data_IF_540157440295
#
_entry.id   IF_540157440295
#
_cell.length_a   1.000
_cell.length_b   1.000
_cell.length_c   1.000
_cell.angle_alpha   90.00
_cell.angle_beta   90.00
_cell.angle_gamma   90.00
#
_symmetry.space_group_name_H-M   'P 1'
#
loop_
_entity.id
_entity.type
_entity.pdbx_description
1 polymer ?
#
# COMPACT_ATOMS: atom_id res chain seq x y z
N UNK A 1 52.68 -32.86 -29.47
CA UNK A 1 51.67 -32.20 -28.85
C UNK A 1 51.05 -33.36 -27.97
N UNK A 2 51.32 -33.26 -26.82
CA UNK A 2 50.42 -33.97 -25.70
C UNK A 2 49.26 -33.61 -25.39
N UNK A 3 48.38 -34.99 -25.16
CA UNK A 3 47.21 -34.47 -25.01
C UNK A 3 46.47 -33.59 -23.61
N UNK A 4 47.57 -33.66 -22.66
CA UNK A 4 47.67 -33.07 -21.46
C UNK A 4 47.50 -31.59 -21.83
N UNK A 5 48.43 -30.85 -22.84
CA UNK A 5 48.17 -29.33 -23.22
C UNK A 5 47.13 -28.98 -23.93
N UNK A 6 46.03 -30.10 -24.79
CA UNK A 6 44.87 -29.48 -25.72
C UNK A 6 44.03 -29.82 -24.18
N UNK A 7 43.45 -30.04 -23.54
CA UNK A 7 43.11 -30.23 -22.21
C UNK A 7 42.76 -29.19 -21.25
N UNK A 8 44.18 -28.76 -21.30
CA UNK A 8 44.41 -27.57 -20.49
C UNK A 8 44.17 -25.90 -21.07
N UNK A 9 44.53 -25.93 -22.20
CA UNK A 9 43.70 -24.91 -23.31
C UNK A 9 42.21 -24.52 -23.27
N UNK A 10 41.79 -26.07 -23.74
CA UNK A 10 40.20 -26.08 -23.28
C UNK A 10 39.68 -25.85 -22.43
N UNK A 11 40.20 -26.06 -21.25
CA UNK A 11 39.82 -25.57 -19.87
C UNK A 11 39.87 -23.92 -19.62
N UNK A 12 41.16 -23.44 -20.05
CA UNK A 12 41.24 -22.34 -19.87
C UNK A 12 40.63 -21.11 -21.12
N UNK A 13 39.91 -21.44 -22.21
CA UNK A 13 39.47 -20.94 -22.75
C UNK A 13 37.86 -20.83 -22.74
N UNK A 14 37.49 -22.04 -21.99
CA UNK A 14 35.89 -21.60 -21.13
C UNK A 14 35.54 -20.98 -19.90
N UNK A 15 37.01 -20.96 -19.22
CA UNK A 15 36.72 -19.79 -18.11
C UNK A 15 37.34 -18.52 -18.32
N UNK A 16 37.28 -18.27 -19.82
CA UNK A 16 37.43 -16.77 -20.07
C UNK A 16 36.85 -15.80 -21.27
N UNK A 17 35.10 -16.62 -21.25
CA UNK A 17 34.25 -15.82 -21.47
C UNK A 17 33.77 -14.86 -20.16
N UNK A 18 33.82 -13.39 -20.59
CA UNK A 18 33.41 -12.38 -19.72
C UNK A 18 31.73 -13.02 -19.29
N UNK A 19 31.46 -13.24 -18.33
CA UNK A 19 30.27 -13.12 -17.78
C UNK A 19 29.93 -11.52 -18.01
N UNK A 20 29.25 -11.59 -18.60
CA UNK A 20 28.55 -10.08 -19.03
C UNK A 20 27.33 -10.35 -18.26
N UNK A 21 27.29 -10.13 -17.07
CA UNK A 21 26.31 -10.09 -16.04
C UNK A 21 25.87 -8.52 -16.95
N UNK A 22 24.30 -8.72 -17.88
CA UNK A 22 23.62 -7.94 -18.09
C UNK A 22 23.07 -7.49 -16.93
N UNK A 23 23.83 -5.95 -16.28
CA UNK A 23 22.56 -5.37 -15.85
C UNK A 23 21.16 -5.81 -16.36
N UNK A 24 20.31 -6.10 -16.03
CA UNK A 24 19.17 -5.86 -16.38
C UNK A 24 18.87 -4.99 -15.88
N UNK A 25 18.80 -4.07 -16.93
CA UNK A 25 17.77 -2.57 -16.63
C UNK A 25 16.72 -2.81 -16.03
N UNK A 26 16.41 -2.36 -14.57
CA UNK A 26 15.50 -2.10 -13.54
C UNK A 26 14.86 -1.32 -13.84
N UNK A 27 13.47 -1.46 -13.98
CA UNK A 27 12.62 -0.81 -14.18
C UNK A 27 12.25 0.05 -12.87
N UNK A 28 12.64 0.25 -11.83
CA UNK A 28 12.48 0.75 -10.38
C UNK A 28 13.97 0.87 -9.89
N UNK A 29 14.28 2.08 -9.33
CA UNK A 29 15.50 2.23 -8.98
C UNK A 29 15.54 2.04 -7.46
N UNK A 30 16.50 0.95 -7.03
CA UNK A 30 16.58 0.89 -5.17
C UNK A 30 17.14 2.35 -4.93
N UNK A 31 16.73 2.99 -3.96
CA UNK A 31 17.71 3.74 -2.51
C UNK A 31 18.71 3.02 -1.94
N UNK A 32 20.08 3.34 -1.78
CA UNK A 32 21.06 2.50 -1.61
C UNK A 32 21.27 1.67 -0.30
N UNK A 33 21.55 0.30 -0.10
CA UNK A 33 20.97 0.07 1.22
C UNK A 33 21.47 0.54 3.19
N UNK A 34 22.69 1.94 2.36
CA UNK A 34 23.63 2.07 3.67
C UNK A 34 23.18 2.92 4.59
N UNK A 35 21.69 3.43 4.11
CA UNK A 35 20.96 4.27 4.49
C UNK A 35 19.84 3.78 5.34
N UNK A 36 19.80 2.37 5.60
CA UNK A 36 19.08 1.42 6.62
C UNK A 36 19.80 1.01 7.35
N UNK A 37 19.07 0.73 8.69
CA UNK A 37 19.63 0.16 10.11
C UNK A 37 19.52 -2.06 10.08
N UNK A 38 18.68 -2.09 9.61
CA UNK A 38 17.96 -3.27 9.58
C UNK A 38 17.34 -3.84 8.25
N UNK A 39 17.32 -5.32 7.93
CA UNK A 39 16.49 -5.92 6.86
C UNK A 39 15.30 -6.94 7.79
N UNK A 40 14.82 -7.60 6.50
CA UNK A 40 13.88 -8.69 6.81
C UNK A 40 13.86 -9.66 5.84
N UNK A 41 13.72 -10.40 5.76
CA UNK A 41 13.52 -11.66 4.30
C UNK A 41 12.17 -11.92 3.86
N UNK A 42 11.92 -11.45 2.73
CA UNK A 42 10.79 -11.95 1.82
C UNK A 42 10.87 -12.26 0.92
N UNK A 43 9.74 -13.88 0.65
CA UNK A 43 9.49 -14.48 -0.11
C UNK A 43 8.15 -14.37 -0.61
N UNK A 44 7.56 -13.91 -2.17
CA UNK A 44 6.11 -13.63 -2.36
C UNK A 44 6.86 -14.17 -3.87
N UNK A 45 5.21 -14.51 -4.39
CA UNK A 45 5.10 -15.52 -5.25
C UNK A 45 3.43 -14.16 -6.10
N UNK A 46 4.41 -13.82 -7.41
CA UNK A 46 3.45 -13.24 -7.85
C UNK A 46 2.64 -14.41 -8.85
N UNK A 47 1.26 -13.56 -8.84
CA UNK A 47 0.39 -14.72 -9.30
C UNK A 47 -0.85 -13.57 -10.42
N UNK A 48 -1.06 -14.02 -11.54
CA UNK A 48 -2.08 -13.59 -12.37
C UNK A 48 -4.08 -14.70 -12.14
N UNK A 49 -4.93 -14.53 -11.51
CA UNK A 49 -6.00 -15.29 -11.28
C UNK A 49 -5.12 -16.23 -10.72
N UNK A 50 -4.51 -16.72 -9.34
CA UNK A 50 -3.62 -17.49 -9.38
C UNK A 50 -2.80 -18.22 -9.91
N UNK A 51 -2.85 -18.05 -10.99
CA UNK A 51 -1.69 -18.66 -11.58
C UNK A 51 -0.33 -17.91 -11.43
N UNK A 52 0.85 -18.77 -11.06
CA UNK A 52 1.91 -17.67 -11.54
C UNK A 52 2.74 -17.14 -12.29
N UNK A 53 3.37 -15.88 -12.18
CA UNK A 53 4.01 -15.17 -13.03
C UNK A 53 5.10 -15.03 -13.18
N UNK A 54 6.26 -15.76 -14.03
CA UNK A 54 7.75 -15.27 -14.14
C UNK A 54 7.97 -14.07 -14.81
N UNK A 55 8.69 -13.86 -14.57
CA UNK A 55 9.62 -12.73 -15.38
C UNK A 55 9.24 -11.21 -14.90
N UNK A 56 8.13 -11.15 -13.79
CA UNK A 56 7.62 -9.80 -13.46
C UNK A 56 8.77 -8.84 -12.59
N UNK A 57 9.14 -7.65 -12.71
CA UNK A 57 9.73 -7.58 -12.00
C UNK A 57 8.60 -6.50 -10.93
N UNK A 58 9.04 -7.08 -9.29
CA UNK A 58 8.90 -6.35 -7.74
C UNK A 58 9.32 -5.73 -7.64
N UNK A 59 9.13 -4.57 -6.98
CA UNK A 59 9.91 -3.47 -6.50
C UNK A 59 8.90 -3.19 -5.27
N UNK A 60 9.91 -3.51 -4.01
CA UNK A 60 9.18 -2.83 -2.72
C UNK A 60 9.57 -1.55 -2.56
N UNK A 61 8.61 -0.98 -1.83
CA UNK A 61 8.66 0.53 -1.65
C UNK A 61 8.25 0.28 0.23
N UNK A 62 8.75 1.00 0.41
CA UNK A 62 8.15 1.54 2.36
C UNK A 62 8.68 3.48 2.18
N UNK A 63 7.41 3.87 2.47
CA UNK A 63 6.93 5.11 2.99
C UNK A 63 7.23 6.21 1.48
N UNK A 64 6.75 5.51 0.58
CA UNK A 64 7.00 6.13 -0.69
C UNK A 64 8.64 5.45 -1.43
N UNK A 65 9.63 5.47 -0.48
CA UNK A 65 10.79 4.87 -1.20
C UNK A 65 10.97 3.03 -1.73
N UNK A 66 11.28 3.09 -2.95
CA UNK A 66 12.12 1.88 -3.67
C UNK A 66 13.34 1.32 -2.60
N UNK A 67 12.84 0.23 -2.03
CA UNK A 67 14.18 -0.55 -0.96
C UNK A 67 14.62 -1.40 -2.00
N UNK A 68 13.77 -2.13 -3.02
CA UNK A 68 14.68 -3.43 -3.57
C UNK A 68 13.91 -3.70 -4.34
N UNK A 69 14.44 -4.16 -5.06
CA UNK A 69 13.79 -4.76 -6.83
C UNK A 69 14.12 -6.33 -7.21
N UNK A 70 13.36 -7.33 -7.43
CA UNK A 70 13.34 -8.92 -7.63
C UNK A 70 12.41 -8.82 -8.74
N UNK A 71 13.16 -9.79 -9.70
CA UNK A 71 12.46 -10.50 -10.70
C UNK A 71 11.63 -11.72 -10.80
N UNK A 72 10.50 -12.11 -10.43
CA UNK A 72 9.78 -13.16 -10.23
C UNK A 72 10.77 -15.06 -11.20
N UNK A 73 10.83 -15.83 -11.07
CA UNK A 73 11.55 -16.88 -11.43
C UNK A 73 10.86 -17.96 -10.93
N UNK A 74 11.16 -18.90 -11.32
CA UNK A 74 11.00 -20.75 -10.95
C UNK A 74 12.15 -20.71 -9.85
N UNK A 75 11.81 -21.01 -8.82
CA UNK A 75 12.68 -21.59 -7.90
C UNK A 75 12.84 -23.41 -7.75
N UNK A 76 13.42 -24.05 -7.64
CA UNK A 76 13.53 -25.45 -7.40
C UNK A 76 14.82 -25.65 -6.16
N UNK A 77 14.39 -26.82 -5.73
CA UNK A 77 14.79 -27.29 -4.80
C UNK A 77 14.48 -28.50 -3.79
N UNK A 78 14.81 -28.86 -2.50
CA UNK A 78 14.15 -30.10 -1.64
C UNK A 78 13.95 -29.61 -0.27
N UNK A 79 13.02 -30.08 -0.03
CA UNK A 79 12.75 -29.71 1.37
C UNK A 79 13.28 -30.21 2.28
N UNK A 80 13.16 -29.96 3.71
CA UNK A 80 13.66 -30.66 4.77
C UNK A 80 13.18 -31.85 5.11
N UNK A 81 12.06 -32.33 4.37
CA UNK A 81 11.54 -33.85 4.27
C UNK A 81 12.58 -34.63 3.05
N UNK A 82 13.58 -34.07 2.24
CA UNK A 82 13.88 -34.48 1.09
C UNK A 82 13.48 -34.82 0.03
N UNK A 83 11.94 -34.18 -0.35
CA UNK A 83 11.21 -34.03 -1.25
C UNK A 83 11.25 -33.16 -2.24
N UNK A 84 11.56 -32.82 -3.67
CA UNK A 84 11.75 -32.17 -4.91
C UNK A 84 10.47 -31.32 -4.72
N UNK A 85 10.63 -30.08 -4.85
CA UNK A 85 9.91 -28.74 -5.21
C UNK A 85 10.11 -28.07 -6.25
N UNK A 86 9.09 -27.88 -7.23
CA UNK A 86 9.90 -26.62 -8.38
C UNK A 86 8.38 -25.86 -7.82
N UNK A 87 8.46 -24.23 -7.94
CA UNK A 87 7.21 -23.40 -7.83
C UNK A 87 7.92 -22.07 -8.51
N UNK A 88 6.90 -21.69 -9.49
CA UNK A 88 7.29 -20.44 -10.26
C UNK A 88 6.52 -19.00 -9.58
N UNK A 89 6.75 -18.04 -10.59
CA UNK A 89 6.44 -16.40 -10.05
C UNK A 89 7.06 -15.90 -8.95
N UNK A 90 8.23 -16.78 -8.33
CA UNK A 90 8.67 -16.41 -6.79
C UNK A 90 9.88 -15.17 -6.64
N UNK A 91 9.48 -14.30 -6.04
CA UNK A 91 10.49 -13.23 -5.90
C UNK A 91 11.25 -13.68 -4.54
N UNK A 92 12.24 -13.44 -4.45
CA UNK A 92 13.20 -13.55 -2.72
C UNK A 92 13.82 -12.40 -2.48
N UNK A 93 14.01 -11.64 -1.48
CA UNK A 93 14.53 -10.78 -0.96
C UNK A 93 14.92 -11.01 -0.15
N UNK A 94 16.51 -11.07 -0.11
CA UNK A 94 17.19 -11.57 1.17
C UNK A 94 17.45 -10.17 2.25
N UNK A 95 16.58 -8.90 1.53
CA UNK A 95 16.83 -7.31 2.34
C UNK A 95 15.91 -6.98 1.50
N UNK A 96 14.76 -7.09 2.38
CA UNK A 96 13.75 -5.86 2.76
C UNK A 96 14.40 -4.83 3.56
N UNK A 97 15.12 -3.61 3.04
CA UNK A 97 15.67 -2.44 4.73
C UNK A 97 14.64 -1.76 4.92
N UNK A 98 15.06 -1.17 6.45
CA UNK A 98 14.13 -0.71 7.27
C UNK A 98 14.34 0.08 8.45
N UNK A 99 13.96 1.05 8.63
CA UNK A 99 14.71 1.72 10.18
C UNK A 99 13.90 0.60 11.49
N UNK A 100 14.34 0.74 13.08
CA UNK A 100 13.60 0.36 14.05
C UNK A 100 12.11 0.17 14.30
N UNK A 101 11.65 1.12 13.64
CA UNK A 101 10.25 1.52 14.20
C UNK A 101 9.34 0.86 12.90
N UNK A 102 7.94 0.37 13.31
CA UNK A 102 7.32 -0.03 12.74
C UNK A 102 6.75 0.54 11.07
N UNK A 103 7.27 -0.09 10.03
CA UNK A 103 7.15 0.34 8.72
C UNK A 103 5.70 -0.50 7.79
N UNK A 104 5.91 -0.48 6.82
CA UNK A 104 5.00 -0.80 6.33
C UNK A 104 5.77 -1.74 4.46
N UNK A 105 5.40 -2.30 3.81
CA UNK A 105 6.03 -2.59 2.82
C UNK A 105 4.77 -2.36 1.83
N UNK A 106 4.85 -1.88 0.71
CA UNK A 106 3.94 -1.98 -0.33
C UNK A 106 4.67 -2.47 -1.69
N UNK A 107 4.17 -2.50 -2.79
CA UNK A 107 4.59 -3.75 -3.69
C UNK A 107 4.03 -2.93 -5.60
N UNK A 108 4.92 -2.50 -6.11
CA UNK A 108 4.56 -1.88 -7.34
C UNK A 108 5.57 -3.67 -8.12
N UNK A 109 4.68 -4.15 -9.60
CA UNK A 109 5.05 -4.98 -10.23
C UNK A 109 4.84 -4.45 -11.89
N UNK A 110 5.82 -4.45 -12.54
CA UNK A 110 5.96 -4.11 -13.78
C UNK A 110 6.30 -5.74 -14.35
N UNK A 111 4.96 -6.32 -15.17
CA UNK A 111 5.06 -7.15 -16.01
C UNK A 111 5.82 -6.93 -17.17
N UNK A 112 6.29 -8.37 -17.81
CA UNK A 112 6.74 -8.60 -18.66
C UNK A 112 6.15 -8.14 -20.38
N UNK A 113 5.24 -7.63 -20.61
CA UNK A 113 4.41 -6.94 -21.37
C UNK A 113 4.75 -4.81 -21.37
N UNK A 114 5.42 -4.70 -19.99
CA UNK A 114 5.90 -3.45 -19.63
C UNK A 114 4.74 -2.59 -18.87
N UNK A 115 3.63 -3.42 -18.73
CA UNK A 115 2.35 -2.61 -17.61
C UNK A 115 3.41 -2.70 -16.68
N UNK A 116 2.88 -1.55 -15.46
CA UNK A 116 2.71 -1.11 -14.17
C UNK A 116 1.45 -1.36 -13.65
N UNK A 117 1.54 -1.81 -12.28
CA UNK A 117 0.67 -1.85 -11.30
C UNK A 117 1.33 -2.06 -9.65
N UNK A 118 0.24 -1.11 -9.26
CA UNK A 118 0.39 -0.67 -7.93
C UNK A 118 -0.48 -1.35 -7.10
N UNK A 119 0.21 -2.85 -5.96
CA UNK A 119 -0.86 -4.04 -5.80
C UNK A 119 -1.20 -3.47 -4.45
N UNK A 120 -2.24 -4.16 -4.09
CA UNK A 120 -3.34 -4.16 -3.07
C UNK A 120 -2.76 -4.99 -1.33
N UNK A 121 -1.77 -5.85 -1.92
CA UNK A 121 -0.95 -6.58 -1.38
C UNK A 121 -0.17 -5.39 -0.43
N UNK A 122 0.41 -5.53 0.87
CA UNK A 122 1.14 -5.14 2.45
C UNK A 122 1.15 -5.74 3.18
N UNK A 123 2.69 -5.61 3.31
CA UNK A 123 2.79 -6.32 4.74
C UNK A 123 3.72 -5.96 5.33
N UNK A 124 3.86 -6.04 6.95
CA UNK A 124 4.59 -5.16 7.79
C UNK A 124 5.95 -5.29 7.56
N UNK A 125 6.93 -4.54 7.47
CA UNK A 125 8.65 -4.80 7.65
C UNK A 125 9.04 -4.96 8.94
N UNK A 126 9.18 -6.17 9.12
CA UNK A 126 9.82 -6.30 11.34
C UNK A 126 11.28 -7.48 10.69
N UNK A 127 11.75 -6.50 11.65
CA UNK A 127 13.03 -6.66 11.65
C UNK A 127 13.97 -7.78 11.78
N UNK A 128 14.89 -8.57 11.52
CA UNK A 128 15.01 -9.97 11.57
C UNK A 128 14.07 -11.28 11.49
N UNK A 129 12.72 -10.78 10.61
CA UNK A 129 12.18 -11.70 10.47
C UNK A 129 12.29 -12.08 9.15
N UNK A 130 11.19 -13.00 8.74
CA UNK A 130 10.87 -13.47 7.60
C UNK A 130 9.14 -13.41 7.44
N UNK A 131 9.24 -12.78 6.32
CA UNK A 131 7.76 -12.91 5.40
C UNK A 131 7.84 -14.03 4.38
N UNK A 132 6.67 -15.03 4.51
CA UNK A 132 6.37 -16.14 3.35
C UNK A 132 7.72 -16.75 3.14
N UNK A 133 7.82 -18.06 3.17
CA UNK A 133 8.65 -19.53 2.27
C UNK A 133 8.16 -19.80 0.94
N UNK A 134 9.21 -20.53 0.53
CA UNK A 134 8.91 -21.17 -0.88
C UNK A 134 7.54 -22.11 -0.90
N UNK A 135 7.38 -22.81 0.05
CA UNK A 135 6.43 -23.44 -0.25
C UNK A 135 4.80 -22.90 0.69
N UNK A 136 4.97 -21.77 1.06
CA UNK A 136 3.95 -21.13 1.65
C UNK A 136 4.39 -19.12 1.27
N UNK A 137 4.16 -18.88 0.06
CA UNK A 137 5.01 -17.05 -0.24
C UNK A 137 3.70 -16.35 0.21
N UNK A 138 4.02 -15.44 -0.12
CA UNK A 138 3.53 -14.22 0.33
C UNK A 138 2.85 -14.02 -1.15
N UNK A 139 1.70 -13.79 -1.35
CA UNK A 139 0.65 -13.89 -2.36
C UNK A 139 0.83 -12.06 -2.93
N UNK A 140 1.27 -11.88 -4.17
CA UNK A 140 1.07 -10.79 -4.79
C UNK A 140 0.46 -11.10 -6.09
N UNK A 141 -0.64 -10.68 -5.96
CA UNK A 141 -1.98 -10.99 -6.88
C UNK A 141 -1.91 -9.27 -7.86
N UNK A 142 -1.72 -9.63 -9.04
CA UNK A 142 -1.19 -8.53 -9.28
C UNK A 142 -3.06 -8.04 -10.56
N UNK A 143 -3.80 -8.85 -9.72
CA UNK A 143 -4.97 -8.16 -10.11
C UNK A 143 -6.46 -7.32 -8.62
N UNK A 144 -5.33 -7.16 -8.12
CA UNK A 144 -5.98 -6.36 -7.01
C UNK A 144 -4.86 -5.19 -6.43
N UNK A 145 -5.50 -4.48 -6.93
CA UNK A 145 -4.56 -3.03 -7.59
C UNK A 145 -4.72 -2.12 -6.32
N UNK A 146 -3.84 -1.12 -5.80
CA UNK A 146 -4.61 0.11 -5.39
C UNK A 146 -3.17 1.02 -5.43
N UNK A 147 -3.62 2.21 -5.29
CA UNK A 147 -3.09 3.41 -5.38
C UNK A 147 -2.43 3.88 -3.82
N UNK A 148 -1.32 4.34 -3.96
CA UNK A 148 -0.42 4.78 -2.45
C UNK A 148 0.06 6.05 -2.55
N UNK A 149 -0.51 6.85 -1.77
CA UNK A 149 -0.39 8.32 -1.77
C UNK A 149 0.61 8.54 -0.65
N UNK A 150 1.48 9.06 -0.95
CA UNK A 150 2.20 9.57 0.23
C UNK A 150 2.31 11.43 0.84
N UNK A 151 2.07 11.43 1.65
CA UNK A 151 2.08 13.04 1.62
C UNK A 151 3.36 13.21 3.02
N UNK A 152 4.31 13.77 2.19
CA UNK A 152 5.85 14.21 3.01
C UNK A 152 5.40 16.05 3.62
N UNK A 153 4.59 16.32 4.52
CA UNK A 153 4.90 17.45 5.08
C UNK A 153 6.08 18.33 5.50
N UNK A 154 6.88 17.80 5.53
CA UNK A 154 8.11 18.15 5.87
C UNK A 154 9.18 18.55 4.83
N UNK A 155 8.72 18.24 3.38
CA UNK A 155 8.87 18.37 2.22
C UNK A 155 8.19 19.57 1.12
N UNK A 156 7.19 20.17 2.08
CA UNK A 156 5.84 20.72 1.34
C UNK A 156 6.69 21.84 0.33
N UNK A 157 7.71 22.14 -0.17
CA UNK A 157 7.80 23.78 -1.06
C UNK A 157 7.79 23.32 -2.31
N UNK A 158 7.63 21.61 -2.78
CA UNK A 158 7.14 21.16 -3.99
C UNK A 158 5.98 21.22 -4.41
N UNK A 159 5.06 20.32 -3.04
CA UNK A 159 4.14 19.56 -3.28
C UNK A 159 2.79 20.74 -2.96
N UNK A 160 2.50 22.38 -2.91
CA UNK A 160 1.31 22.94 -2.25
C UNK A 160 1.74 24.40 -2.64
N UNK A 161 0.84 23.94 -4.00
CA UNK A 161 0.73 25.77 -4.21
C UNK A 161 -0.62 25.87 -2.93
N UNK A 162 -0.21 26.75 -2.09
CA UNK A 162 -0.85 27.57 -1.57
C UNK A 162 -1.74 29.07 -1.54
N UNK A 163 -2.87 29.41 -0.93
CA UNK A 163 -3.06 30.47 -0.87
C UNK A 163 -2.15 31.42 -0.06
N UNK A 164 -1.22 31.89 -0.09
CA UNK A 164 -0.12 32.64 0.81
C UNK A 164 -0.78 33.87 1.45
N UNK A 165 -0.97 33.46 2.76
CA UNK A 165 -1.41 34.47 3.98
C UNK A 165 0.23 35.07 4.02
N UNK A 166 0.09 36.62 5.11
CA UNK A 166 1.50 37.47 4.85
C UNK A 166 2.61 36.55 5.40
N UNK A 167 2.53 35.30 6.05
CA UNK A 167 3.66 34.73 6.60
C UNK A 167 4.18 33.48 6.02
N UNK A 168 3.78 33.34 4.58
CA UNK A 168 4.04 32.15 3.93
C UNK A 168 3.38 30.57 4.34
N UNK A 169 2.96 29.97 3.65
CA UNK A 169 2.37 28.68 3.87
C UNK A 169 1.63 28.57 4.82
N UNK A 170 0.35 29.53 5.27
CA UNK A 170 -1.27 29.92 6.22
C UNK A 170 -2.28 28.99 5.09
N UNK A 171 -2.69 27.90 5.90
CA UNK A 171 -4.19 27.63 5.19
C UNK A 171 -5.32 28.50 5.73
N UNK A 172 -6.03 28.98 4.99
CA UNK A 172 -7.70 29.74 5.19
C UNK A 172 -8.25 29.10 6.33
N UNK A 173 -9.21 29.75 6.92
CA UNK A 173 -10.38 28.34 7.60
C UNK A 173 -10.63 27.11 7.04
N UNK A 174 -10.65 27.11 5.72
CA UNK A 174 -11.17 26.18 5.07
C UNK A 174 -10.29 25.81 3.48
N UNK A 175 -9.38 25.40 3.47
CA UNK A 175 -8.72 25.01 2.10
C UNK A 175 -9.31 23.68 1.60
N UNK A 176 -9.36 23.81 -0.01
CA UNK A 176 -9.28 22.23 -0.68
C UNK A 176 -8.64 22.04 -1.53
N UNK A 177 -7.89 21.15 -1.52
CA UNK A 177 -6.94 20.03 -2.73
C UNK A 177 -7.37 19.02 -3.39
N UNK A 178 -6.53 18.89 -4.58
CA UNK A 178 -6.42 16.97 -4.89
C UNK A 178 -5.02 16.98 -5.11
N UNK A 179 -4.48 16.10 -4.61
CA UNK A 179 -3.16 15.43 -4.74
C UNK A 179 -3.29 14.09 -5.07
N UNK A 180 -2.88 13.46 -6.59
CA UNK A 180 -2.39 12.04 -6.76
C UNK A 180 -4.20 11.36 -6.55
N UNK A 181 -5.16 11.99 -7.11
CA UNK A 181 -6.40 11.49 -7.17
C UNK A 181 -7.48 11.98 -5.25
N UNK A 182 -6.35 12.00 -4.47
CA UNK A 182 -7.52 11.97 -3.33
C UNK A 182 -7.76 14.06 -3.40
N UNK A 183 -8.95 13.66 -2.69
CA UNK A 183 -9.61 15.19 -2.13
C UNK A 183 -8.60 15.27 -0.82
N UNK A 184 -8.17 16.69 0.09
CA UNK A 184 -7.42 17.05 0.69
C UNK A 184 -8.10 18.12 1.37
N UNK A 185 -9.04 18.07 2.61
CA UNK A 185 -9.89 19.30 3.17
C UNK A 185 -8.95 19.58 4.60
N UNK A 186 -8.58 20.75 4.58
CA UNK A 186 -7.66 21.15 5.75
C UNK A 186 -9.22 22.12 6.80
N UNK A 187 -9.51 22.07 7.92
CA UNK A 187 -9.96 22.81 8.60
C UNK A 187 -9.80 23.36 9.72
N UNK A 188 -10.00 24.63 10.07
CA UNK A 188 -9.80 25.29 11.39
C UNK A 188 -10.97 25.68 11.46
N UNK A 189 -11.29 25.60 13.08
CA UNK A 189 -12.47 26.05 13.77
C UNK A 189 -12.50 27.23 13.61
N UNK A 190 -11.60 27.96 14.05
CA UNK A 190 -10.92 29.97 14.50
C UNK A 190 -11.02 30.52 13.40
N UNK A 191 -12.15 31.23 13.07
CA UNK A 191 -11.86 32.47 12.48
C UNK A 191 -11.07 33.39 12.73
N UNK A 192 -10.32 33.78 13.81
CA UNK A 192 -9.61 34.46 14.58
C UNK A 192 -8.38 34.30 15.60
N UNK A 193 -7.28 34.46 15.21
CA UNK A 193 -5.93 34.09 15.46
C UNK A 193 -5.56 34.14 16.96
N UNK A 194 -4.70 32.90 17.43
CA UNK A 194 -3.17 32.77 16.03
C UNK A 194 -3.20 31.44 16.27
N UNK A 195 -4.61 30.75 16.11
CA UNK A 195 -4.14 29.03 15.71
C UNK A 195 -4.65 28.69 14.35
N UNK A 196 -4.41 28.95 13.40
CA UNK A 196 -4.37 28.69 12.02
C UNK A 196 -3.47 27.40 11.66
N UNK A 197 -4.21 26.54 10.94
CA UNK A 197 -3.16 25.52 10.50
C UNK A 197 -2.42 25.64 9.33
N UNK A 198 -1.25 25.73 9.25
CA UNK A 198 -0.29 25.87 8.96
C UNK A 198 1.11 24.95 8.21
N UNK A 199 1.42 24.82 7.40
CA UNK A 199 3.03 24.27 6.81
C UNK A 199 4.13 24.44 6.90
N UNK A 200 4.82 24.29 7.82
CA UNK A 200 6.47 24.28 7.69
C UNK A 200 7.45 23.14 7.63
N UNK A 201 9.06 23.33 7.33
CA UNK A 201 9.88 22.45 6.98
C UNK A 201 10.33 21.97 8.18
N UNK A 202 10.22 22.83 10.01
CA UNK A 202 10.17 22.69 11.00
C UNK A 202 9.13 21.34 11.55
N UNK A 203 8.22 20.94 11.40
CA UNK A 203 7.03 20.68 12.19
C UNK A 203 6.23 19.99 11.12
N UNK A 204 6.15 20.02 9.37
CA UNK A 204 4.91 19.50 8.60
C UNK A 204 3.68 20.22 9.23
N UNK A 205 2.75 19.78 8.43
CA UNK A 205 1.43 20.08 8.67
C UNK A 205 1.07 20.50 10.43
N UNK A 206 0.94 21.69 10.63
CA UNK A 206 0.51 21.89 11.92
C UNK A 206 -0.88 22.27 11.93
N UNK A 207 -1.92 21.06 12.65
CA UNK A 207 -2.87 21.37 12.78
C UNK A 207 -3.51 22.32 13.85
N UNK A 208 -4.39 23.02 13.72
CA UNK A 208 -5.25 23.63 14.82
C UNK A 208 -6.06 23.35 16.34
N UNK A 209 -5.83 23.69 16.86
CA UNK A 209 -7.17 23.26 18.23
C UNK A 209 -8.11 22.96 17.22
N UNK A 210 -8.66 21.62 17.46
CA UNK A 210 -9.76 21.54 16.87
C UNK A 210 -10.15 21.26 15.68
N UNK A 211 -9.02 21.96 14.81
CA UNK A 211 -8.73 21.72 13.21
C UNK A 211 -8.94 20.03 12.91
N UNK A 212 -9.16 20.00 11.31
CA UNK A 212 -9.23 18.90 11.32
C UNK A 212 -8.57 18.15 9.52
N UNK A 213 -8.09 17.50 9.45
CA UNK A 213 -7.12 17.22 8.32
C UNK A 213 -8.21 15.87 7.52
N UNK A 214 -8.78 15.77 6.78
CA UNK A 214 -9.83 15.31 6.22
C UNK A 214 -9.27 14.56 4.63
N UNK A 215 -9.56 12.75 4.34
CA UNK A 215 -8.60 12.90 3.32
C UNK A 215 -9.91 11.64 2.44
N UNK A 216 -10.49 12.23 1.05
CA UNK A 216 -11.68 11.64 0.79
C UNK A 216 -11.06 11.16 -0.65
N UNK A 217 -11.49 9.41 -0.98
CA UNK A 217 -11.30 8.99 -1.83
C UNK A 217 -11.78 9.10 -3.14
N UNK A 218 -11.63 9.11 -4.34
CA UNK A 218 -11.67 9.50 -6.09
C UNK A 218 -13.14 8.60 -6.29
N UNK A 219 -14.43 8.96 -6.90
CA UNK A 219 -15.09 8.60 -7.21
C UNK A 219 -14.80 6.66 -7.22
N UNK A 220 -15.56 5.80 -7.12
CA UNK A 220 -15.64 4.66 -7.82
C UNK A 220 -14.15 3.68 -6.47
N UNK A 221 -13.47 5.01 -5.52
CA UNK A 221 -12.78 4.40 -4.87
C UNK A 221 -12.79 4.43 -3.09
N UNK A 222 -12.05 3.55 -2.72
CA UNK A 222 -12.45 3.91 -0.84
C UNK A 222 -10.77 3.83 -0.20
N UNK A 223 -10.44 4.21 0.42
CA UNK A 223 -9.07 4.23 1.31
C UNK A 223 -9.33 3.42 2.28
N UNK A 224 -8.30 2.16 1.76
CA UNK A 224 -8.16 0.94 2.76
C UNK A 224 -6.66 0.86 3.68
N UNK A 225 -6.41 1.99 4.06
CA UNK A 225 -5.69 2.19 5.30
C UNK A 225 -5.14 3.66 5.10
N UNK A 226 -4.32 4.08 6.41
CA UNK A 226 -3.39 5.24 6.50
C UNK A 226 -2.90 5.04 7.37
N UNK A 227 -1.44 5.65 7.36
CA UNK A 227 -0.46 5.21 8.63
C UNK A 227 0.73 6.48 8.77
N UNK A 228 1.13 6.71 9.53
CA UNK A 228 1.68 8.01 9.77
C UNK A 228 3.38 7.87 9.28
N UNK A 229 3.57 8.67 9.03
CA UNK A 229 5.46 8.43 8.54
C UNK A 229 6.30 8.80 9.65
N UNK A 230 5.34 9.60 10.21
CA UNK A 230 6.52 9.75 11.54
C UNK A 230 5.65 9.91 13.00
N UNK A 231 6.01 10.33 14.42
CA UNK A 231 5.41 9.98 15.69
C UNK A 231 4.57 11.21 15.18
N UNK A 232 3.33 11.09 14.81
CA UNK A 232 1.93 12.17 14.69
C UNK A 232 1.48 12.33 16.59
N UNK A 233 2.21 12.82 17.04
CA UNK A 233 1.77 13.38 18.48
C UNK A 233 0.23 13.61 18.41
N UNK A 234 -0.52 13.27 19.26
CA UNK A 234 -1.82 12.88 19.60
C UNK A 234 -2.81 13.61 18.71
N UNK A 235 -2.69 13.37 17.20
CA UNK A 235 -4.08 13.22 16.64
C UNK A 235 -5.43 11.72 16.90
N UNK A 236 -6.69 12.34 16.05
CA UNK A 236 -7.33 11.02 16.56
C UNK A 236 -7.69 11.04 14.74
N UNK A 237 -7.12 9.76 14.87
CA UNK A 237 -8.49 9.31 13.35
C UNK A 237 -9.84 9.18 14.06
N UNK A 238 -10.66 9.55 12.79
CA UNK A 238 -12.35 9.41 13.46
C UNK A 238 -12.82 7.98 13.13
N UNK A 239 -11.91 6.64 12.28
CA UNK A 239 -12.07 5.27 12.14
C UNK A 239 -11.36 4.76 13.54
N UNK A 240 -10.68 5.24 14.91
CA UNK A 240 -10.07 4.96 15.66
C UNK A 240 -10.68 5.20 17.20
N UNK A 241 -10.19 4.37 17.81
CA UNK A 241 -10.75 4.90 19.33
C UNK A 241 -9.45 5.62 20.11
N UNK A 242 -8.52 5.31 19.67
CA UNK A 242 -6.87 5.50 20.19
C UNK A 242 -6.25 6.73 19.51
N UNK A 243 -5.50 6.96 19.73
CA UNK A 243 -4.37 8.23 18.89
C UNK A 243 -3.79 7.58 18.15
N UNK A 244 -3.99 8.28 16.51
CA UNK A 244 -3.27 7.55 15.25
C UNK A 244 -2.21 7.53 15.12
N UNK A 245 -1.35 6.16 15.76
CA UNK A 245 -0.17 5.92 15.85
C UNK A 245 0.75 5.32 14.66
N UNK A 246 1.91 4.21 14.76
CA UNK A 246 2.45 3.94 13.89
C UNK A 246 1.77 2.58 13.27
N UNK A 247 0.95 1.83 14.20
CA UNK A 247 0.47 0.67 14.03
C UNK A 247 -0.64 1.00 12.42
N UNK A 248 -0.62 2.51 12.53
CA UNK A 248 -1.79 3.10 11.45
C UNK A 248 -2.89 2.72 11.37
N UNK A 249 -3.96 2.90 10.38
CA UNK A 249 -5.62 1.99 10.13
C UNK A 249 -5.88 1.62 8.83
N UNK A 250 -6.57 0.92 9.09
CA UNK A 250 -6.83 -0.40 8.08
C UNK A 250 -8.20 -0.79 7.91
N UNK A 251 -8.76 -0.86 7.12
CA UNK A 251 -10.65 -0.37 6.79
C UNK A 251 -10.84 -0.02 5.07
N UNK A 252 -12.03 0.30 5.40
CA UNK A 252 -12.54 1.14 3.98
C UNK A 252 -13.64 2.43 4.81
N UNK A 253 -13.36 2.80 3.56
CA UNK A 253 -14.00 4.25 3.89
C UNK A 253 -13.88 5.05 2.84
N UNK A 254 -14.91 5.42 2.52
CA UNK A 254 -15.07 6.91 1.84
C UNK A 254 -14.00 8.32 2.13
N UNK A 255 -13.97 8.42 3.17
CA UNK A 255 -13.29 9.53 3.78
C UNK A 255 -12.93 9.08 5.25
N UNK A 256 -11.72 9.83 5.53
CA UNK A 256 -11.24 9.38 7.02
C UNK A 256 -10.85 10.77 7.12
N UNK A 257 -10.87 11.72 8.25
CA UNK A 257 -10.48 12.11 9.14
C UNK A 257 -9.62 12.46 10.42
N UNK A 258 -8.54 13.15 10.11
CA UNK A 258 -8.00 13.44 11.25
C UNK A 258 -8.36 14.56 12.15
N UNK A 259 -8.37 14.45 13.31
CA UNK A 259 -8.80 15.47 14.45
C UNK A 259 -7.63 15.93 15.64
N UNK A 260 -7.30 17.15 15.52
CA UNK A 260 -6.50 17.40 16.90
C UNK A 260 -7.86 17.97 17.99
N UNK A 261 -7.62 16.75 19.02
CA UNK A 261 -8.62 16.95 20.12
C UNK A 261 -7.87 17.76 21.21
N UNK A 262 -6.95 18.25 21.35
CA UNK A 262 -5.87 19.11 21.66
C UNK A 262 -6.27 20.92 21.88
N UNK A 263 -6.05 21.49 22.70
CA UNK A 263 -6.07 22.71 23.07
C UNK A 263 -4.90 23.64 22.30
N UNK A 264 -3.69 22.71 21.77
CA UNK A 264 -2.36 23.51 21.46
C UNK A 264 -2.29 22.67 19.89
N UNK A 265 -1.63 23.59 18.89
CA UNK A 265 -1.19 22.34 18.50
C UNK A 265 -0.48 21.57 17.86
N UNK A 266 -1.05 20.95 16.83
CA UNK A 266 -0.46 19.31 17.19
C UNK A 266 0.27 19.12 15.19
N UNK A 267 1.14 18.32 14.94
CA UNK A 267 2.02 17.91 14.21
C UNK A 267 1.26 16.74 13.48
N UNK A 268 1.24 16.80 12.12
CA UNK A 268 1.51 15.57 10.88
C UNK A 268 2.51 15.96 10.33
N UNK A 269 3.72 15.24 10.67
CA UNK A 269 4.93 15.34 9.46
C UNK A 269 4.56 14.42 8.28
N UNK A 270 3.65 13.52 8.15
CA UNK A 270 3.22 12.94 6.89
C UNK A 270 2.45 12.26 7.07
N UNK A 271 1.82 11.58 6.06
CA UNK A 271 0.74 10.68 6.18
C UNK A 271 0.76 9.77 4.86
N UNK A 272 0.97 8.50 4.89
CA UNK A 272 0.90 7.65 3.71
C UNK A 272 -1.07 7.28 3.94
N UNK A 273 -1.67 7.28 2.87
CA UNK A 273 -2.85 6.98 2.40
C UNK A 273 -3.11 6.27 1.16
N UNK A 274 -3.91 4.81 1.70
CA UNK A 274 -3.80 3.63 0.34
C UNK A 274 -5.16 3.74 0.13
N UNK A 275 -5.87 3.99 -1.24
CA UNK A 275 -7.38 3.36 -2.31
C UNK A 275 -6.89 2.50 -2.90
N UNK A 276 -7.86 1.91 -2.91
CA UNK A 276 -8.53 1.08 -3.95
C UNK A 276 -9.72 0.82 -4.68
N UNK A 277 -9.60 0.66 -5.55
CA UNK A 277 -11.17 0.08 -6.21
C UNK A 277 -12.07 -0.22 -5.87
N UNK A 278 -13.51 -0.05 -5.75
CA UNK A 278 -14.80 -0.25 -5.27
C UNK A 278 -14.68 -1.82 -6.21
N UNK A 279 -14.85 -2.88 -5.68
CA UNK A 279 -15.46 -4.16 -6.63
C UNK A 279 -17.39 -4.02 -6.31
N UNK A 280 -18.02 -3.29 -7.03
CA UNK A 280 -19.52 -3.38 -6.84
C UNK A 280 -20.00 -4.83 -6.52
N UNK A 281 -20.21 -5.32 -5.49
CA UNK A 281 -20.80 -6.43 -5.31
C UNK A 281 -19.80 -7.80 -4.47
N UNK A 282 -18.51 -7.59 -4.67
CA UNK A 282 -17.81 -8.12 -3.85
C UNK A 282 -17.25 -7.84 -2.25
N UNK A 283 -18.53 -8.34 -1.45
CA UNK A 283 -19.17 -7.63 -0.17
C UNK A 283 -18.37 -8.51 1.18
N UNK A 284 -18.03 -9.57 0.50
CA UNK A 284 -17.11 -10.21 1.60
C UNK A 284 -15.44 -9.96 1.32
N UNK A 285 -15.05 -9.21 0.08
CA UNK A 285 -13.82 -9.14 -0.10
C UNK A 285 -12.88 -9.95 -0.30
N UNK A 286 -13.09 -10.62 -1.14
CA UNK A 286 -12.20 -11.95 -1.57
C UNK A 286 -11.59 -11.21 -3.01
N UNK A 287 -12.30 -10.41 -3.56
CA UNK A 287 -11.76 -10.07 -4.92
C UNK A 287 -12.70 -10.67 -6.31
N UNK A 288 -13.71 -10.99 -5.74
CA UNK A 288 -14.64 -11.75 -6.64
C UNK A 288 -16.05 -11.47 -6.57
N UNK A 289 -16.90 -11.51 -7.47
CA UNK A 289 -18.48 -11.13 -7.36
C UNK A 289 -19.24 -12.74 -7.33
N UNK A 290 -18.81 -13.41 -6.55
CA UNK A 290 -19.78 -14.79 -6.03
C UNK A 290 -20.78 -14.72 -5.27
N UNK A 291 -21.02 -16.36 -5.35
CA UNK A 291 -22.75 -16.73 -4.48
C UNK A 291 -22.26 -16.65 -2.46
N UNK A 292 -21.08 -16.79 -2.30
CA UNK A 292 -20.50 -15.97 -1.03
C UNK A 292 -20.92 -14.83 -0.58
N UNK A 293 -20.83 -13.58 -1.43
CA UNK A 293 -21.05 -12.11 -1.56
C UNK A 293 -22.81 -12.34 -1.34
N UNK A 294 -23.55 -12.64 -2.05
CA UNK A 294 -25.12 -12.57 -1.57
C UNK A 294 -25.08 -13.01 -0.36
N UNK A 295 -24.12 -14.52 0.68
CA UNK A 295 -24.51 -14.63 1.82
C UNK A 295 -23.95 -13.87 3.07
N UNK A 296 -23.39 -12.93 2.16
CA UNK A 296 -22.49 -11.69 3.43
C UNK A 296 -23.49 -10.79 3.23
N UNK A 297 -23.75 -10.31 2.10
CA UNK A 297 -24.78 -8.81 1.92
C UNK A 297 -26.18 -9.15 2.83
N UNK A 298 -26.53 -10.76 2.89
CA UNK A 298 -27.85 -11.04 3.53
C UNK A 298 -27.21 -11.31 5.11
N UNK A 299 -26.45 -11.63 5.59
CA UNK A 299 -25.89 -11.50 6.84
C UNK A 299 -25.75 -10.17 7.09
N UNK A 300 -25.04 -8.62 6.61
CA UNK A 300 -25.27 -7.31 6.76
C UNK A 300 -26.67 -7.02 6.98
N UNK A 301 -27.39 -7.41 5.98
CA UNK A 301 -28.69 -6.72 6.30
C UNK A 301 -29.91 -7.46 7.47
N UNK A 302 -29.62 -8.42 8.06
CA UNK A 302 -29.83 -9.15 8.94
C UNK A 302 -29.66 -8.99 10.30
N UNK A 303 -28.32 -8.10 10.37
CA UNK A 303 -27.60 -7.32 11.68
C UNK A 303 -26.75 -8.67 11.96
N UNK A 304 -26.66 -9.59 11.38
CA UNK A 304 -26.13 -10.89 12.17
C UNK A 304 -24.35 -10.72 12.24
N UNK A 305 -23.60 -9.85 11.39
CA UNK A 305 -22.29 -9.43 11.21
C UNK A 305 -21.77 -8.41 12.06
N UNK A 306 -21.45 -8.63 13.12
CA UNK A 306 -21.12 -8.28 14.08
C UNK A 306 -19.61 -8.00 14.33
N UNK A 307 -18.91 -8.76 13.52
CA UNK A 307 -17.51 -9.29 14.02
C UNK A 307 -16.36 -8.22 13.24
N UNK A 308 -16.72 -7.10 12.13
CA UNK A 308 -16.16 -6.31 11.43
C UNK A 308 -16.82 -4.84 11.63
N UNK A 309 -16.45 -3.57 12.41
CA UNK A 309 -16.63 -2.53 12.74
C UNK A 309 -16.63 -2.05 11.10
N UNK A 310 -15.70 -2.35 10.51
CA UNK A 310 -15.32 -1.30 9.23
C UNK A 310 -16.44 -2.13 7.94
N UNK A 311 -17.33 -2.64 7.91
CA UNK A 311 -18.30 -2.94 6.96
C UNK A 311 -18.92 -2.20 6.44
N UNK A 312 -19.57 -1.31 6.95
CA UNK A 312 -20.36 -0.34 6.63
C UNK A 312 -19.74 0.75 5.84
N UNK A 313 -18.49 0.79 6.09
CA UNK A 313 -18.13 2.63 5.46
C UNK A 313 -17.58 2.25 4.08
N UNK A 314 -18.14 1.42 3.11
CA UNK A 314 -17.62 0.86 1.86
C UNK A 314 -19.21 0.76 1.38
N UNK A 315 -18.74 0.95 -0.26
CA UNK A 315 -19.97 1.19 -1.31
C UNK A 315 -20.41 -0.16 -1.47
N UNK A 316 -19.39 -1.09 -1.64
CA UNK A 316 -19.58 -2.92 -2.42
C UNK A 316 -20.91 -3.13 -2.02
N UNK A 317 -21.54 -3.54 -0.48
CA UNK A 317 -22.64 -3.58 -0.23
C UNK A 317 -24.31 -2.80 -1.44
N UNK A 318 -23.83 -1.78 -1.13
CA UNK A 318 -24.91 -1.44 -1.82
C UNK A 318 -24.70 -0.99 -3.44
N UNK A 319 -25.85 -2.58 -4.38
CA UNK A 319 -24.88 -2.54 -5.41
C UNK A 319 -26.11 -2.39 -6.31
N UNK A 320 -26.89 -1.58 -5.80
CA UNK A 320 -28.34 -0.99 -6.15
C UNK A 320 -27.33 0.67 -6.28
N UNK A 321 -26.63 0.93 -5.60
CA UNK A 321 -25.75 2.71 -5.33
C UNK A 321 -27.05 3.54 -5.14
N UNK A 322 -28.11 3.20 -4.49
CA UNK A 322 -29.06 4.16 -4.10
C UNK A 322 -28.97 4.67 -2.40
N UNK A 323 -27.39 4.28 -1.95
CA UNK A 323 -26.87 4.83 -0.73
C UNK A 323 -27.58 4.43 0.16
N UNK A 324 -28.13 2.82 0.30
CA UNK A 324 -28.70 2.01 1.48
C UNK A 324 -28.00 1.34 1.14
N UNK A 325 -28.28 0.05 2.01
CA UNK A 325 -27.64 -1.79 2.27
C UNK A 325 -29.06 -1.84 2.48
N UNK A 326 -29.96 -2.54 1.40
CA UNK A 326 -31.68 -3.64 1.34
C UNK A 326 -31.70 -4.56 0.75
N UNK A 327 -32.63 -5.23 1.20
CA UNK A 327 -32.65 -6.23 0.42
C UNK A 327 -32.87 -6.43 -1.06
N UNK A 328 -33.07 -5.00 -1.55
CA UNK A 328 -33.26 -4.40 -2.97
C UNK A 328 -31.41 -4.61 -3.47
N UNK A 329 -30.97 -4.81 -2.88
CA UNK A 329 -29.46 -5.10 -3.22
C UNK A 329 -29.34 -6.46 -3.45
N UNK A 330 -29.82 -7.50 -3.28
CA UNK A 330 -30.11 -9.17 -3.30
C UNK A 330 -30.11 -9.26 -4.60
N UNK A 331 -31.40 -8.81 -5.45
CA UNK A 331 -31.37 -9.10 -6.60
C UNK A 331 -30.38 -8.57 -7.91
N UNK A 332 -30.14 -7.31 -6.84
CA UNK A 332 -29.14 -6.62 -8.19
C UNK A 332 -27.76 -7.34 -8.23
N UNK A 333 -27.08 -7.67 -6.98
CA UNK A 333 -26.02 -8.92 -6.80
C UNK A 333 -26.05 -10.35 -7.46
N UNK A 334 -27.29 -10.94 -7.52
CA UNK A 334 -27.41 -11.90 -8.30
C UNK A 334 -27.72 -11.70 -9.46
N UNK A 335 -27.90 -10.48 -10.18
CA UNK A 335 -28.04 -10.98 -11.73
C UNK A 335 -26.64 -10.04 -11.97
N UNK A 336 -25.82 -9.56 -11.38
CA UNK A 336 -23.70 -9.50 -11.87
C UNK A 336 -23.41 -11.09 -11.85
N UNK A 337 -23.65 -11.55 -10.78
CA UNK A 337 -23.47 -12.98 -10.68
C UNK A 337 -23.65 -13.96 -12.34
N UNK A 338 -25.16 -13.69 -12.49
CA UNK A 338 -25.66 -14.35 -13.49
C UNK A 338 -25.07 -13.48 -14.81
N UNK A 339 -24.13 -12.32 -14.81
CA UNK A 339 -23.96 -11.54 -16.13
C UNK A 339 -25.14 -11.06 -16.40
N UNK A 340 -26.52 -10.56 -16.00
CA UNK A 340 -27.73 -10.19 -16.75
C UNK A 340 -27.72 -8.57 -16.46
#
# INVERSE_FOLDING_TARGET
MNYQTICKMVVAALLALPMTVFAQDTHYTPVGDSKYESYMNFTGQVVDKGTPVNGAEVAMFVAGECRQTQVSHNISGTDQQGNPYSVDGIVTSYLAWGQSHKENITFKVCLPNGEERELEAMCPLVVDSRTGIPSAPFILDINKTAHNVVFNFMEADEMWTFSTGSDGNQFGATESFTYDGLIVNVTDTKTTDPYVNYVNEDNGLRVAPRGTVTFTAPAGYVIIGAWPLNNTQRLKLDKMNATFGYDGWTGNAKTITLTNPNTSMNNLYGIEVRYAKILIGDVNRDGKITIADVTALVDIILGKDSTEPYRFDHDAPDVTQDSKITIADVPALVNIILGK
#
